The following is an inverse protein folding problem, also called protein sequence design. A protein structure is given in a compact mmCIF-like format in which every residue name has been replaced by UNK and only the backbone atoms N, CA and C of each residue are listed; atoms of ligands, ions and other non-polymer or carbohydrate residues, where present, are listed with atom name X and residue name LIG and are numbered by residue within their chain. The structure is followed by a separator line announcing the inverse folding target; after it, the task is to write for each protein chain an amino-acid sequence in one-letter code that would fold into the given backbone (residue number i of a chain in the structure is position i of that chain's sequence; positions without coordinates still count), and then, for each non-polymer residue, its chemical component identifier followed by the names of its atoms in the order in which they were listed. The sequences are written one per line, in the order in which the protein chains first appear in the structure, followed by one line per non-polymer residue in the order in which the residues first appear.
data_IF_927260280169
#
_entry.id   IF_927260280169
#
_cell.length_a   1.000
_cell.length_b   1.000
_cell.length_c   1.000
_cell.angle_alpha   90.00
_cell.angle_beta   90.00
_cell.angle_gamma   90.00
#
_symmetry.space_group_name_H-M   'P 1'
#
loop_
_entity.id
_entity.type
_entity.pdbx_description
1 polymer ?
#
# COMPACT_ATOMS: atom_id res chain seq x y z
N UNK A 1 9.71 3.45 1.02
CA UNK A 1 8.18 4.24 0.32
C UNK A 1 7.47 3.57 -0.84
N UNK A 2 6.20 3.21 -0.32
CA UNK A 2 5.42 2.50 -0.97
C UNK A 2 4.87 3.73 -2.23
N UNK A 3 5.42 3.49 -3.44
CA UNK A 3 4.39 4.15 -4.32
C UNK A 3 3.11 3.27 -5.04
N UNK A 4 2.13 3.98 -4.94
CA UNK A 4 0.55 4.53 -4.72
C UNK A 4 0.67 4.29 -6.79
N UNK A 5 -1.00 3.54 -6.92
CA UNK A 5 -1.30 2.92 -8.43
C UNK A 5 -2.64 4.03 -8.77
N UNK A 6 -2.66 5.02 -7.69
CA UNK A 6 -3.60 6.01 -8.52
C UNK A 6 -3.16 7.06 -8.65
N UNK A 7 -3.46 7.20 -10.12
CA UNK A 7 -3.10 8.02 -11.27
C UNK A 7 -3.38 9.77 -10.49
N UNK A 8 -4.00 9.97 -9.96
CA UNK A 8 -4.35 11.64 -9.32
C UNK A 8 -2.60 11.74 -8.46
N UNK A 9 -2.03 10.93 -7.82
CA UNK A 9 -0.90 11.09 -7.33
C UNK A 9 0.39 11.24 -7.77
N UNK A 10 0.18 10.71 -9.26
CA UNK A 10 1.27 10.39 -10.09
C UNK A 10 1.24 11.25 -11.29
N UNK A 11 0.39 12.08 -11.82
CA UNK A 11 0.83 12.98 -12.45
C UNK A 11 -0.76 13.84 -12.44
N UNK A 12 -0.23 15.35 -12.77
CA UNK A 12 -1.60 16.35 -12.85
C UNK A 12 -2.40 16.15 -13.72
N UNK A 13 -2.47 15.53 -15.31
CA UNK A 13 -2.87 15.51 -16.49
C UNK A 13 -3.02 14.18 -16.77
N UNK A 14 -3.80 13.41 -17.86
CA UNK A 14 -3.52 13.16 -18.82
C UNK A 14 -2.99 13.23 -20.02
N UNK A 15 -2.34 11.76 -20.52
CA UNK A 15 -2.52 10.41 -19.86
C UNK A 15 -1.57 9.71 -18.98
N UNK A 16 -2.13 9.42 -17.80
CA UNK A 16 -1.19 8.66 -16.83
C UNK A 16 -1.28 7.38 -16.78
N UNK A 17 0.15 7.25 -17.60
CA UNK A 17 0.37 5.64 -17.61
C UNK A 17 1.70 4.76 -17.14
N UNK A 18 1.72 3.50 -16.84
CA UNK A 18 2.92 2.88 -16.18
C UNK A 18 4.48 3.53 -16.18
N UNK A 19 4.78 4.69 -17.67
CA UNK A 19 5.68 5.41 -17.94
C UNK A 19 6.23 6.01 -16.38
N UNK A 20 5.03 6.74 -16.37
CA UNK A 20 5.25 8.07 -15.12
C UNK A 20 5.42 7.23 -14.01
N UNK A 21 4.69 5.80 -13.52
CA UNK A 21 4.91 5.27 -12.66
C UNK A 21 6.27 4.79 -12.28
N UNK A 22 6.79 4.67 -13.33
CA UNK A 22 8.22 4.06 -13.73
C UNK A 22 8.82 5.52 -13.21
N UNK A 23 8.60 6.60 -13.45
CA UNK A 23 9.52 8.12 -13.61
C UNK A 23 9.60 8.11 -11.66
N UNK A 24 8.46 8.15 -11.08
CA UNK A 24 8.68 8.12 -9.78
C UNK A 24 9.35 7.05 -8.71
N UNK A 25 9.53 5.76 -9.26
CA UNK A 25 10.70 4.94 -8.81
C UNK A 25 12.15 5.22 -9.28
N UNK A 26 12.26 5.37 -10.31
CA UNK A 26 13.33 6.72 -10.63
C UNK A 26 13.79 7.59 -9.74
N UNK A 27 13.17 8.62 -9.71
CA UNK A 27 13.10 9.72 -8.82
C UNK A 27 13.46 9.28 -7.44
N UNK A 28 12.62 8.65 -6.76
CA UNK A 28 13.11 7.74 -5.74
C UNK A 28 13.82 6.88 -5.26
N UNK A 29 14.28 6.21 -6.20
CA UNK A 29 15.64 5.50 -6.11
C UNK A 29 16.80 6.43 -5.99
N UNK A 30 16.94 7.19 -6.94
CA UNK A 30 17.91 8.54 -7.24
C UNK A 30 17.83 9.29 -5.84
N UNK A 31 16.92 9.65 -4.91
CA UNK A 31 16.49 10.21 -3.76
C UNK A 31 17.40 9.54 -2.75
N UNK A 32 16.91 8.55 -2.50
CA UNK A 32 17.17 7.13 -1.25
C UNK A 32 17.70 5.92 -1.21
N UNK A 33 17.67 5.70 -2.60
CA UNK A 33 18.35 4.22 -2.60
C UNK A 33 16.78 3.10 -3.26
N UNK A 34 16.79 2.23 -4.08
CA UNK A 34 16.34 1.14 -5.09
C UNK A 34 15.57 0.50 -4.00
N UNK A 35 16.51 0.05 -2.98
CA UNK A 35 16.30 -0.92 -1.90
C UNK A 35 15.52 0.00 -0.79
N UNK A 36 14.97 1.04 -0.71
CA UNK A 36 14.09 1.76 -0.18
C UNK A 36 12.86 2.23 -1.06
N UNK A 37 12.39 1.64 -2.15
CA UNK A 37 11.33 1.74 -2.79
C UNK A 37 10.33 0.29 -2.74
N UNK A 38 9.20 0.36 -2.56
CA UNK A 38 8.19 -0.79 -3.35
C UNK A 38 7.18 -0.16 -3.73
N UNK A 39 5.96 -1.70 -3.68
CA UNK A 39 4.65 -1.17 -4.14
C UNK A 39 3.63 -0.89 -3.42
N UNK A 40 3.20 0.07 -3.36
CA UNK A 40 2.08 0.48 -2.13
C UNK A 40 0.64 1.27 -3.16
N UNK A 41 0.06 0.33 -3.32
CA UNK A 41 -0.97 0.39 -4.82
C UNK A 41 -1.85 1.44 -3.93
N UNK A 42 -2.36 1.34 -2.87
CA UNK A 42 -3.60 1.96 -2.29
C UNK A 42 -4.96 1.81 -2.98
N UNK A 43 -4.85 0.21 -3.78
CA UNK A 43 -5.79 -0.14 -4.71
C UNK A 43 -5.90 -1.55 -4.43
N UNK A 44 -7.12 -1.89 -4.70
CA UNK A 44 -7.57 -3.77 -4.87
C UNK A 44 -6.53 -4.37 -6.09
N UNK A 45 -7.44 -5.27 -6.24
CA UNK A 45 -6.80 -6.44 -7.46
C UNK A 45 -6.68 -5.61 -8.51
N UNK A 46 -8.14 -4.81 -8.87
CA UNK A 46 -7.68 -4.09 -10.30
C UNK A 46 -8.33 -2.92 -9.78
N UNK A 47 -8.53 -1.57 -9.95
CA UNK A 47 -9.10 -0.25 -9.65
C UNK A 47 -10.95 -0.47 -9.65
N UNK A 48 -11.20 -1.53 -10.28
CA UNK A 48 -13.02 -1.60 -10.38
C UNK A 48 -13.77 -1.27 -12.13
N UNK A 49 -14.85 -1.25 -12.26
CA UNK A 49 -15.20 -0.96 -13.73
C UNK A 49 -15.64 0.62 -13.26
N UNK A 50 -15.94 1.52 -14.70
CA UNK A 50 -15.77 2.88 -14.47
C UNK A 50 -17.20 3.46 -13.92
N UNK A 51 -18.02 2.62 -13.39
CA UNK A 51 -19.29 3.08 -12.73
C UNK A 51 -18.92 3.09 -11.31
N UNK A 52 -18.49 1.69 -11.05
CA UNK A 52 -18.07 1.52 -9.42
C UNK A 52 -17.00 2.70 -8.72
N UNK A 53 -16.08 2.99 -9.65
CA UNK A 53 -15.40 4.32 -9.34
C UNK A 53 -15.64 5.32 -9.43
N UNK A 54 -17.02 5.79 -9.86
CA UNK A 54 -17.65 7.00 -10.38
C UNK A 54 -18.79 6.84 -8.99
N UNK A 55 -18.95 5.82 -9.06
CA UNK A 55 -20.19 5.58 -7.48
C UNK A 55 -19.63 6.19 -6.29
N UNK A 56 -18.36 5.49 -6.27
CA UNK A 56 -17.27 5.61 -5.00
C UNK A 56 -16.77 7.18 -5.17
N UNK A 57 -16.67 7.68 -6.07
CA UNK A 57 -16.18 9.01 -5.96
C UNK A 57 -17.38 10.10 -5.83
N UNK A 58 -18.57 9.36 -6.33
CA UNK A 58 -20.29 10.62 -5.44
C UNK A 58 -20.12 10.33 -4.39
N UNK A 59 -19.77 9.17 -3.50
CA UNK A 59 -19.66 9.19 -2.08
C UNK A 59 -18.98 10.00 -1.06
N UNK A 60 -18.03 10.51 -1.94
CA UNK A 60 -17.14 11.17 -1.10
C UNK A 60 -17.09 12.33 -0.27
N UNK A 61 -17.16 12.90 0.71
CA UNK A 61 -16.94 14.17 0.94
C UNK A 61 -16.00 15.23 -0.08
N UNK A 62 -16.91 16.59 0.31
CA UNK A 62 -16.72 17.93 -1.60
C UNK A 62 -15.25 18.00 -1.33
N UNK A 63 -15.07 18.37 -0.35
CA UNK A 63 -13.52 18.36 0.07
C UNK A 63 -12.60 17.34 0.05
N UNK A 64 -12.92 15.89 -0.32
CA UNK A 64 -11.42 15.01 -0.94
C UNK A 64 -11.84 14.97 -2.10
N UNK A 65 -13.52 15.11 -2.79
CA UNK A 65 -13.18 15.50 -3.99
C UNK A 65 -13.04 16.20 -4.67
N UNK A 66 -11.93 17.34 -4.06
CA UNK A 66 -11.08 18.45 -4.80
C UNK A 66 -9.64 17.58 -4.97
N UNK A 67 -8.98 16.38 -4.51
CA UNK A 67 -7.55 16.25 -4.90
C UNK A 67 -8.02 15.16 -6.35
N UNK A 68 -9.32 14.55 -6.54
CA UNK A 68 -9.15 12.95 -7.40
C UNK A 68 -9.63 13.86 -8.76
N UNK A 69 -8.66 14.36 -9.33
CA UNK A 69 -8.45 15.13 -10.52
C UNK A 69 -9.51 14.67 -11.39
N UNK A 70 -9.06 12.74 -11.92
CA UNK A 70 -9.57 12.02 -12.86
C UNK A 70 -10.61 11.45 -12.36
N UNK A 71 -11.59 11.71 -12.31
CA UNK A 71 -13.07 11.58 -11.05
C UNK A 71 -13.76 9.91 -11.44
N UNK A 72 -13.37 10.05 -12.68
CA UNK A 72 -14.07 8.51 -13.72
C UNK A 72 -13.25 7.35 -13.76
N UNK A 73 -11.98 8.16 -13.21
CA UNK A 73 -10.48 6.72 -13.91
C UNK A 73 -9.59 6.84 -12.37
N UNK A 74 -9.23 6.09 -11.27
CA UNK A 74 -8.22 5.67 -10.29
C UNK A 74 -7.00 4.86 -10.87
N UNK A 75 -7.32 3.44 -11.61
CA UNK A 75 -6.13 2.98 -11.74
C UNK A 75 -5.10 3.63 -13.01
N UNK A 76 -4.25 3.53 -13.40
CA UNK A 76 -3.18 4.11 -14.35
C UNK A 76 -2.82 2.86 -15.44
N UNK A 77 -3.21 3.86 -16.64
CA UNK A 77 -3.11 3.07 -17.60
C UNK A 77 -2.27 1.87 -17.68
N UNK A 78 -2.25 0.51 -17.91
CA UNK A 78 -1.13 -0.70 -17.75
C UNK A 78 -0.98 -1.17 -16.62
N UNK A 79 -1.51 -0.61 -15.44
CA UNK A 79 -1.40 -0.75 -13.89
C UNK A 79 -2.64 -1.49 -12.98
N UNK A 80 -4.09 -1.34 -13.88
CA UNK A 80 -5.26 -0.91 -13.87
C UNK A 80 -6.24 -2.24 -13.72
N UNK A 81 -5.14 -3.51 -13.64
CA UNK A 81 -5.65 -4.91 -14.07
C UNK A 81 -4.82 -6.21 -12.94
N UNK A 82 -5.51 -7.12 -12.48
CA UNK A 82 -4.59 -7.82 -11.27
C UNK A 82 -3.34 -8.10 -11.57
N UNK A 83 -3.04 -8.43 -13.20
CA UNK A 83 -1.91 -8.65 -13.05
C UNK A 83 -0.21 -7.71 -13.57
N UNK A 84 -0.52 -6.27 -12.92
CA UNK A 84 -0.16 -5.33 -13.03
C UNK A 84 1.22 -5.41 -12.46
N UNK A 85 1.49 -6.68 -11.53
CA UNK A 85 3.01 -6.51 -11.01
C UNK A 85 3.81 -7.10 -11.82
N UNK A 86 3.42 -7.79 -12.99
CA UNK A 86 4.36 -8.15 -14.30
C UNK A 86 4.44 -7.36 -15.14
N UNK A 87 3.69 -6.56 -15.67
CA UNK A 87 4.02 -4.90 -16.57
C UNK A 87 5.05 -4.34 -15.72
N UNK A 88 5.09 -4.05 -14.38
CA UNK A 88 5.69 -3.57 -13.16
C UNK A 88 7.17 -3.88 -13.35
N UNK A 89 7.27 -5.65 -13.36
CA UNK A 89 8.70 -5.98 -13.68
C UNK A 89 9.21 -6.01 -14.94
N UNK A 90 8.86 -6.08 -15.81
CA UNK A 90 8.69 -5.86 -17.03
C UNK A 90 9.45 -4.71 -17.66
N UNK A 91 8.40 -3.41 -16.36
CA UNK A 91 9.12 -1.98 -16.69
C UNK A 91 10.14 -1.41 -16.18
N UNK A 92 10.38 -2.28 -15.18
CA UNK A 92 11.91 -2.48 -14.39
C UNK A 92 12.79 -3.09 -14.89
N UNK A 93 12.57 -3.74 -15.77
CA UNK A 93 13.39 -4.62 -16.36
C UNK A 93 14.03 -3.73 -17.72
N UNK A 94 13.01 -3.29 -18.20
CA UNK A 94 13.37 -2.50 -19.91
C UNK A 94 14.11 -1.07 -19.35
N UNK A 95 14.05 -0.67 -18.19
CA UNK A 95 14.68 0.51 -17.34
C UNK A 95 15.89 -0.28 -17.11
N UNK A 96 16.69 -1.59 -16.32
CA UNK A 96 18.20 -1.61 -16.41
C UNK A 96 17.82 -2.17 -14.72
N UNK A 97 17.25 -2.06 -14.85
CA UNK A 97 17.42 -2.02 -13.09
C UNK A 97 17.86 -3.93 -12.88
N UNK A 98 18.64 -4.46 -12.08
CA UNK A 98 18.95 -5.54 -11.78
C UNK A 98 17.95 -6.00 -11.23
N UNK A 99 18.37 -7.75 -11.51
CA UNK A 99 17.69 -9.04 -10.76
C UNK A 99 17.23 -8.73 -9.40
N UNK A 100 18.03 -7.96 -8.80
CA UNK A 100 17.77 -7.92 -7.14
C UNK A 100 16.95 -7.15 -6.70
N UNK A 101 16.89 -5.40 -7.62
CA UNK A 101 16.28 -4.63 -7.45
C UNK A 101 14.58 -4.79 -7.63
N UNK A 102 14.76 -5.47 -9.23
CA UNK A 102 13.19 -5.95 -9.20
C UNK A 102 12.85 -6.58 -8.26
N UNK A 103 13.41 -7.96 -7.85
CA UNK A 103 12.69 -8.77 -6.68
C UNK A 103 12.48 -7.54 -5.44
N UNK A 104 13.56 -6.76 -5.05
CA UNK A 104 13.40 -5.73 -4.02
C UNK A 104 11.93 -4.78 -3.82
N UNK A 105 12.02 -3.97 -5.41
CA UNK A 105 10.85 -3.32 -5.11
C UNK A 105 9.24 -4.26 -5.80
N UNK A 106 9.33 -5.34 -5.98
CA UNK A 106 8.57 -6.22 -6.26
C UNK A 106 7.98 -6.77 -4.55
N UNK A 107 8.78 -6.81 -3.68
CA UNK A 107 8.58 -7.08 -1.84
C UNK A 107 9.14 -7.20 -1.27
N UNK A 108 10.31 -7.92 -1.48
CA UNK A 108 11.62 -8.03 -0.63
C UNK A 108 12.13 -6.98 -0.24
N UNK A 109 12.01 -5.83 -0.10
CA UNK A 109 12.66 -4.40 0.46
C UNK A 109 11.42 -3.98 1.82
N UNK A 110 10.17 -4.32 1.40
CA UNK A 110 8.98 -4.77 2.63
C UNK A 110 9.53 -5.63 3.62
N UNK A 111 9.66 -6.95 3.00
CA UNK A 111 10.09 -7.92 3.92
C UNK A 111 10.82 -7.65 4.82
N UNK A 112 12.25 -7.10 4.23
CA UNK A 112 13.45 -6.71 4.72
C UNK A 112 13.10 -5.43 5.92
N UNK A 113 12.38 -4.67 5.78
CA UNK A 113 12.04 -3.93 6.65
C UNK A 113 11.00 -4.20 7.71
N UNK A 114 9.82 -5.09 7.24
CA UNK A 114 9.44 -5.83 8.36
C UNK A 114 9.71 -6.77 9.30
N UNK A 115 10.86 -7.66 8.78
CA UNK A 115 11.50 -8.74 9.53
C UNK A 115 12.31 -7.87 10.36
N UNK A 116 12.94 -6.43 10.01
CA UNK A 116 13.59 -5.84 11.19
C UNK A 116 12.89 -4.79 12.22
N UNK A 117 12.06 -4.56 11.79
CA UNK A 117 11.08 -3.81 12.59
C UNK A 117 10.73 -5.00 13.97
N UNK A 118 9.70 -5.94 13.34
CA UNK A 118 9.47 -6.77 13.89
C UNK A 118 10.22 -8.23 14.62
N UNK A 119 11.41 -7.90 14.64
CA UNK A 119 12.31 -8.64 15.17
C UNK A 119 12.27 -8.46 16.76
N UNK A 120 12.41 -9.85 17.40
CA UNK A 120 12.29 -10.09 19.04
C UNK A 120 13.47 -8.37 19.64
N UNK A 121 14.66 -8.53 18.78
CA UNK A 121 15.30 -7.68 19.61
C UNK A 121 14.69 -6.09 19.38
N UNK A 122 14.62 -5.70 18.15
CA UNK A 122 13.50 -4.61 18.25
C UNK A 122 11.72 -4.52 19.31
N UNK A 123 11.73 -5.49 19.34
CA UNK A 123 10.03 -5.92 20.34
C UNK A 123 10.68 -5.64 22.04
N UNK A 124 11.90 -5.91 21.95
CA UNK A 124 12.36 -5.59 23.43
C UNK A 124 12.93 -4.72 23.30
N UNK A 125 13.65 -3.65 23.19
CA UNK A 125 14.18 -2.34 23.23
C UNK A 125 12.56 -1.41 23.18
N UNK A 126 11.65 -1.49 22.94
CA UNK A 126 10.44 -0.72 23.16
C UNK A 126 9.97 -0.87 24.16
N UNK A 127 9.76 -2.26 24.98
CA UNK A 127 9.00 -2.10 26.33
C UNK A 127 10.10 -1.87 27.53
N UNK A 128 11.22 -1.73 26.87
CA UNK A 128 12.03 -0.88 28.59
C UNK A 128 11.74 1.34 28.58
N UNK A 129 10.93 1.28 27.42
CA UNK A 129 11.06 3.01 27.74
C UNK A 129 9.26 3.17 27.43
N UNK A 130 8.32 2.09 27.52
CA UNK A 130 6.79 2.36 28.28
C UNK A 130 6.02 2.26 29.45
N UNK A 131 6.69 3.78 30.28
CA UNK A 131 6.03 3.96 31.28
C UNK A 131 5.08 4.76 30.44
N UNK A 132 3.88 4.01 30.37
CA UNK A 132 2.63 5.01 30.53
C UNK A 132 2.12 5.47 31.41
N UNK A 133 1.93 6.70 31.95
CA UNK A 133 1.23 6.71 33.29
C UNK A 133 0.01 6.12 32.92
N UNK A 134 -0.93 5.84 33.64
CA UNK A 134 -2.27 5.59 33.63
C UNK A 134 -3.25 7.18 33.27
N UNK A 135 -4.03 7.63 32.34
CA UNK A 135 -4.52 8.26 32.21
C UNK A 135 -5.77 8.38 32.79
N UNK A 136 -5.79 9.45 34.24
CA UNK A 136 -7.06 9.22 34.96
C UNK A 136 -8.54 10.08 34.28
N UNK A 137 -8.84 9.66 33.20
CA UNK A 137 -10.30 10.28 32.64
C UNK A 137 -10.49 9.24 31.79
N UNK A 138 -11.57 8.22 32.12
CA UNK A 138 -12.26 7.21 31.79
C UNK A 138 -13.55 8.09 30.26
N UNK A 139 -13.62 9.70 29.88
CA UNK A 139 -15.17 9.59 29.13
C UNK A 139 -13.84 10.42 27.96
N UNK A 140 -13.71 9.41 27.44
CA UNK A 140 -13.45 9.84 25.60
C UNK A 140 -12.37 9.38 24.85
N UNK A 141 -13.39 7.92 24.02
CA UNK A 141 -13.04 7.86 22.83
C UNK A 141 -14.47 6.76 22.62
N UNK A 142 -15.03 6.88 21.43
CA UNK A 142 -16.04 5.79 20.56
C UNK A 142 -15.12 5.01 19.90
N UNK A 143 -14.53 4.12 19.86
CA UNK A 143 -14.23 3.04 19.62
C UNK A 143 -14.68 2.61 18.44
N UNK A 144 -14.59 2.82 17.16
CA UNK A 144 -15.82 2.36 15.45
C UNK A 144 -15.18 1.18 15.68
N UNK A 145 -14.52 -0.19 16.13
CA UNK A 145 -15.00 -1.13 15.94
C UNK A 145 -16.49 -1.63 16.79
N UNK A 146 -17.29 -2.26 16.69
CA UNK A 146 -18.69 -3.22 17.08
C UNK A 146 -18.13 -4.05 16.82
N UNK A 147 -18.48 -5.38 17.75
CA UNK A 147 -18.49 -6.89 18.02
C UNK A 147 -19.19 -7.27 17.21
N UNK A 148 -19.71 -7.11 16.05
CA UNK A 148 -20.74 -7.83 14.79
C UNK A 148 -19.66 -8.06 13.68
N UNK A 149 -18.39 -7.59 13.78
CA UNK A 149 -17.43 -7.81 12.45
C UNK A 149 -16.66 -8.79 13.05
N UNK A 150 -16.68 -9.60 14.00
CA UNK A 150 -16.15 -11.07 14.16
C UNK A 150 -16.39 -11.98 13.01
N UNK A 151 -15.78 -12.31 12.01
CA UNK A 151 -16.06 -13.41 11.46
C UNK A 151 -15.45 -14.58 12.19
N UNK A 152 -15.94 -15.80 11.67
CA UNK A 152 -16.11 -16.86 12.80
C UNK A 152 -14.46 -17.36 13.30
N UNK A 153 -14.53 -17.60 14.38
CA UNK A 153 -13.60 -17.86 15.07
C UNK A 153 -12.87 -19.31 14.85
N UNK A 154 -11.82 -19.00 14.29
CA UNK A 154 -10.77 -20.42 13.36
C UNK A 154 -10.58 -21.20 15.12
N UNK A 155 -11.10 -22.18 14.87
CA UNK A 155 -11.28 -23.27 15.98
C UNK A 155 -10.12 -23.57 16.19
N UNK A 156 -9.61 -24.19 17.26
CA UNK A 156 -8.48 -24.44 17.62
C UNK A 156 -7.86 -26.02 17.15
N UNK A 157 -6.91 -25.54 16.40
CA UNK A 157 -6.32 -26.96 15.66
C UNK A 157 -5.81 -27.67 16.80
N UNK A 158 -5.73 -28.41 17.71
CA UNK A 158 -5.23 -29.54 18.08
C UNK A 158 -4.50 -30.40 17.07
N UNK A 159 -2.84 -30.19 17.78
CA UNK A 159 -2.37 -31.22 17.05
C UNK A 159 -2.14 -32.62 17.30
N UNK A 160 -3.20 -33.11 16.97
CA UNK A 160 -3.22 -35.14 17.25
C UNK A 160 -3.77 -35.62 16.18
N UNK A 161 -3.99 -35.87 14.86
CA UNK A 161 -4.12 -36.73 13.82
C UNK A 161 -2.70 -37.05 12.44
N UNK A 162 -2.10 -37.55 12.33
CA UNK A 162 -1.54 -38.13 11.55
C UNK A 162 -2.03 -39.53 11.04
#
# INVERSE_FOLDING_TARGET
MGLTVLRAFVRGEEPTTIEHWLDHVDHVGKLVGVEHVGIGSDAGLDTGSPEEQMKWYEGLPSNIKKFYRFRTRFGIDGLDHPKRVYDIAEGLIRRGYSDADVRGVLGLNFKRMLEETWSPRALRGNASSAHVEPNANPARSPSLYTAADAGPSLGSFTRNEI
#
